data_IF_994448235082
#
_entry.id   IF_994448235082
#
_cell.length_a   1.000
_cell.length_b   1.000
_cell.length_c   1.000
_cell.angle_alpha   90.00
_cell.angle_beta   90.00
_cell.angle_gamma   90.00
#
_symmetry.space_group_name_H-M   'P 1'
#
loop_
_entity.id
_entity.type
_entity.pdbx_description
1 polymer ?
#
# COMPACT_ATOMS: atom_id res chain seq x y z
N UNK A 1 -8.93 -4.88 -7.16
CA UNK A 1 -9.09 -3.53 -7.44
C UNK A 1 -9.12 -2.31 -8.20
N UNK A 2 -10.58 -1.93 -8.46
CA UNK A 2 -10.63 -1.18 -10.02
C UNK A 2 -10.14 0.13 -9.25
N UNK A 3 -9.81 1.31 -9.35
CA UNK A 3 -9.89 2.88 -9.13
C UNK A 3 -11.23 3.22 -9.36
N UNK A 4 -11.93 3.07 -7.44
CA UNK A 4 -13.03 3.47 -7.63
C UNK A 4 -13.72 5.03 -8.05
N UNK A 5 -13.16 5.55 -8.64
CA UNK A 5 -13.90 6.73 -9.88
C UNK A 5 -13.90 6.18 -10.60
N UNK A 6 -13.97 5.05 -11.18
CA UNK A 6 -14.17 4.68 -13.14
C UNK A 6 -13.43 5.38 -13.38
N UNK A 7 -12.07 6.22 -13.98
CA UNK A 7 -11.45 6.83 -14.03
C UNK A 7 -10.18 5.99 -14.76
N UNK A 8 -9.85 6.44 -16.29
CA UNK A 8 -9.13 5.78 -16.87
C UNK A 8 -7.56 6.76 -16.63
N UNK A 9 -6.97 6.48 -15.65
CA UNK A 9 -5.84 7.41 -15.28
C UNK A 9 -4.72 6.22 -14.85
N UNK A 10 -3.41 7.42 -14.89
CA UNK A 10 -2.64 5.86 -14.84
C UNK A 10 -1.69 5.90 -13.43
N UNK A 11 -2.66 5.15 -12.45
CA UNK A 11 -3.03 4.32 -11.46
C UNK A 11 -2.04 3.04 -11.45
N UNK A 12 -1.68 2.23 -12.30
CA UNK A 12 -1.05 0.76 -12.28
C UNK A 12 -0.18 0.67 -11.16
N UNK A 13 0.64 1.38 -10.59
CA UNK A 13 1.49 1.49 -9.40
C UNK A 13 0.29 1.23 -8.36
N UNK A 14 -0.90 1.97 -8.16
CA UNK A 14 -1.93 2.40 -6.67
C UNK A 14 -2.60 1.15 -6.90
N UNK A 15 -3.02 0.27 -8.31
CA UNK A 15 -3.54 -0.83 -8.07
C UNK A 15 -2.63 -1.82 -8.18
N UNK A 16 -1.68 -2.26 -8.58
CA UNK A 16 -0.74 -3.32 -8.10
C UNK A 16 -0.20 -2.72 -6.57
N UNK A 17 0.22 -1.93 -6.32
CA UNK A 17 0.30 -2.13 -4.60
C UNK A 17 -0.86 -2.75 -3.75
N UNK A 18 -1.79 -2.26 -4.20
CA UNK A 18 -3.32 -2.48 -3.53
C UNK A 18 -3.63 -3.98 -3.64
N UNK A 19 -3.48 -4.28 -4.54
CA UNK A 19 -3.75 -5.72 -5.20
C UNK A 19 -2.25 -6.77 -4.31
N UNK A 20 -1.12 -6.38 -4.25
CA UNK A 20 0.08 -6.88 -3.97
C UNK A 20 0.02 -7.46 -2.31
N UNK A 21 -0.37 -5.93 -2.22
CA UNK A 21 -0.38 -5.98 -0.59
C UNK A 21 -1.18 -6.24 0.22
N UNK A 22 -2.43 -6.13 -0.39
CA UNK A 22 -3.76 -6.59 0.18
C UNK A 22 -4.48 -5.44 1.02
N UNK A 23 -4.31 -4.34 0.55
CA UNK A 23 -4.96 -3.01 0.93
C UNK A 23 -5.83 -2.46 0.12
N UNK A 24 -6.57 -1.22 0.09
CA UNK A 24 -7.49 -0.14 -0.43
C UNK A 24 -6.39 0.14 -1.55
N UNK A 25 -7.27 0.58 -2.48
CA UNK A 25 -6.47 1.80 -3.47
C UNK A 25 -6.35 2.98 -2.99
N UNK A 26 -7.33 3.33 -1.87
CA UNK A 26 -6.98 4.80 -0.88
C UNK A 26 -5.44 4.33 0.44
N UNK A 27 -5.51 3.35 0.54
CA UNK A 27 -4.69 3.18 1.68
C UNK A 27 -3.32 2.83 0.68
N UNK A 28 -3.13 2.29 -0.67
CA UNK A 28 -1.86 2.50 -0.89
C UNK A 28 -1.54 3.79 -1.33
N UNK A 29 -2.60 4.84 -1.71
CA UNK A 29 -2.12 6.14 -1.82
C UNK A 29 -1.51 6.50 -0.61
N UNK A 30 -2.12 6.19 0.46
CA UNK A 30 -1.03 6.93 1.82
C UNK A 30 -0.41 6.14 1.99
N UNK A 31 0.02 4.74 1.66
CA UNK A 31 0.90 4.40 2.23
C UNK A 31 2.40 4.98 1.28
N UNK A 32 1.73 5.19 0.24
CA UNK A 32 3.54 5.67 -1.52
C UNK A 32 3.21 7.07 -0.23
N UNK A 33 2.30 8.29 0.22
CA UNK A 33 2.69 9.40 0.47
C UNK A 33 3.52 9.43 2.24
N UNK A 34 2.97 8.56 2.59
CA UNK A 34 3.66 8.06 3.79
C UNK A 34 4.93 7.84 3.70
N UNK A 35 5.13 7.17 2.57
CA UNK A 35 7.23 6.53 2.88
C UNK A 35 7.54 7.58 1.55
N UNK A 36 6.95 8.83 1.48
CA UNK A 36 7.80 9.95 0.19
C UNK A 36 7.79 11.46 1.08
N UNK A 37 6.95 11.50 2.18
CA UNK A 37 6.95 12.75 2.83
C UNK A 37 8.04 13.88 2.60
N UNK A 38 9.13 12.87 2.60
CA UNK A 38 10.86 13.59 2.03
C UNK A 38 10.90 13.58 1.01
N UNK A 39 10.73 13.02 0.20
CA UNK A 39 11.07 13.17 -1.18
C UNK A 39 10.10 13.94 -2.19
N UNK A 40 10.37 13.13 -3.49
CA UNK A 40 10.13 14.04 -4.83
C UNK A 40 8.38 13.95 -4.00
N UNK A 41 7.77 15.32 -4.82
CA UNK A 41 6.29 15.02 -4.41
C UNK A 41 5.29 14.28 -5.64
N UNK A 42 6.39 13.31 -6.73
CA UNK A 42 5.53 12.67 -8.01
C UNK A 42 5.62 11.60 -7.07
N UNK A 43 4.37 11.15 -6.70
CA UNK A 43 3.97 9.61 -5.95
C UNK A 43 4.54 8.56 -6.95
N UNK A 44 4.01 8.35 -8.05
CA UNK A 44 4.08 7.53 -9.47
C UNK A 44 5.83 7.38 -9.47
N UNK A 45 6.73 8.01 -9.19
CA UNK A 45 8.27 7.73 -9.92
C UNK A 45 8.65 6.73 -8.76
N UNK A 46 9.45 5.70 -9.77
CA UNK A 46 9.92 4.60 -9.39
C UNK A 46 11.13 4.72 -7.99
N UNK A 47 11.65 5.75 -7.73
CA UNK A 47 12.49 5.54 -6.10
C UNK A 47 11.28 5.87 -4.80
N UNK A 48 9.76 6.83 -5.07
CA UNK A 48 8.57 6.69 -4.42
C UNK A 48 8.63 5.27 -4.09
N UNK A 49 8.20 4.59 -5.07
CA UNK A 49 7.43 2.98 -5.11
C UNK A 49 8.66 2.19 -4.59
N UNK A 50 9.83 2.51 -4.72
CA UNK A 50 10.84 1.73 -3.90
C UNK A 50 10.68 1.97 -2.86
N UNK A 51 10.39 2.79 -1.98
CA UNK A 51 10.83 3.14 -1.05
C UNK A 51 9.57 2.86 -0.07
N UNK A 52 8.40 3.36 -1.00
CA UNK A 52 7.06 2.44 0.15
C UNK A 52 7.05 1.07 0.16
N UNK A 53 7.54 0.33 -1.15
CA UNK A 53 7.70 -1.12 -1.17
C UNK A 53 9.03 -1.91 0.06
N UNK A 54 9.92 -1.23 0.22
CA UNK A 54 10.94 -1.55 1.01
C UNK A 54 10.21 -1.23 2.82
N UNK A 55 9.55 -0.12 2.73
CA UNK A 55 8.78 0.46 3.91
C UNK A 55 7.71 -1.16 4.68
N UNK A 56 7.09 -1.20 3.72
CA UNK A 56 6.28 -2.03 3.52
C UNK A 56 6.66 -3.61 3.68
N UNK A 57 7.70 -4.11 4.04
CA UNK A 57 8.54 -5.33 4.09
C UNK A 57 8.50 -6.63 2.61
N UNK A 58 8.69 -5.72 1.66
CA UNK A 58 8.28 -6.34 0.20
C UNK A 58 10.16 -6.21 0.18
N UNK A 59 10.24 -7.86 -0.68
CA UNK A 59 11.34 -7.86 -0.69
C UNK A 59 11.91 -8.35 -2.10
N UNK A 60 13.15 -7.29 -2.63
CA UNK A 60 13.76 -6.92 -3.59
C UNK A 60 14.05 -8.19 -4.87
N UNK A 61 13.91 -8.58 -6.07
CA UNK A 61 14.60 -9.10 -7.06
C UNK A 61 14.69 -8.71 -8.36
N UNK A 62 15.50 -9.04 -8.64
CA UNK A 62 16.03 -8.55 -10.26
C UNK A 62 15.37 -9.40 -11.16
N UNK A 63 14.98 -9.01 -12.28
CA UNK A 63 14.26 -9.42 -12.90
C UNK A 63 15.17 -10.60 -13.70
N UNK A 64 14.43 -12.20 -14.19
CA UNK A 64 15.50 -13.08 -14.57
C UNK A 64 15.76 -13.14 -16.22
N UNK A 65 16.78 -13.08 -16.98
CA UNK A 65 16.91 -12.78 -17.72
C UNK A 65 17.17 -14.40 -18.56
N UNK A 66 16.74 -14.56 -20.06
CA UNK A 66 16.68 -15.20 -21.21
C UNK A 66 17.96 -15.06 -22.08
N UNK A 67 19.22 -15.08 -22.01
CA UNK A 67 19.47 -14.31 -23.03
C UNK A 67 19.40 -13.10 -22.65
N UNK A 68 19.58 -12.11 -23.83
CA UNK A 68 19.22 -10.45 -23.66
C UNK A 68 17.97 -10.13 -22.95
N UNK A 69 16.81 -10.94 -23.25
CA UNK A 69 15.81 -10.27 -22.98
C UNK A 69 15.01 -10.57 -20.88
N UNK A 70 14.51 -10.17 -20.34
CA UNK A 70 14.15 -10.24 -19.26
C UNK A 70 12.30 -11.46 -19.53
N UNK A 71 12.58 -12.75 -18.47
CA UNK A 71 11.43 -13.59 -18.78
C UNK A 71 10.06 -12.87 -18.45
N UNK A 72 8.83 -13.53 -19.43
CA UNK A 72 7.92 -12.20 -19.33
C UNK A 72 6.89 -12.95 -17.92
N UNK A 73 5.77 -12.28 -18.09
CA UNK A 73 4.60 -12.91 -16.59
C UNK A 73 3.90 -14.20 -16.65
N UNK A 74 4.04 -14.42 -17.95
CA UNK A 74 3.83 -16.00 -17.53
C UNK A 74 5.10 -16.96 -17.17
N UNK A 75 6.13 -16.64 -17.44
CA UNK A 75 7.60 -17.61 -17.29
C UNK A 75 7.49 -17.28 -15.77
N UNK A 76 7.33 -15.70 -15.49
CA UNK A 76 7.57 -15.61 -13.92
C UNK A 76 6.61 -16.17 -12.94
N UNK A 77 5.39 -16.49 -13.42
CA UNK A 77 4.05 -17.22 -12.66
C UNK A 77 4.86 -18.71 -12.56
N UNK A 78 5.33 -18.76 -13.99
CA UNK A 78 5.80 -20.78 -13.80
C UNK A 78 7.55 -20.61 -12.85
N UNK A 79 7.49 -19.84 -12.41
CA UNK A 79 8.89 -20.03 -11.41
C UNK A 79 8.50 -19.51 -10.08
N UNK A 80 7.45 -18.70 -9.62
CA UNK A 80 7.18 -18.39 -8.60
C UNK A 80 6.38 -20.04 -7.94
N UNK A 81 5.79 -20.64 -9.14
CA UNK A 81 5.01 -21.76 -8.84
C UNK A 81 5.85 -22.85 -8.09
N UNK A 82 6.99 -22.84 -8.59
CA UNK A 82 8.15 -23.79 -8.13
C UNK A 82 8.62 -22.91 -7.11
N UNK A 83 8.77 -21.87 -6.54
CA UNK A 83 9.00 -21.15 -5.67
C UNK A 83 8.65 -20.80 -4.36
N UNK A 84 7.52 -20.53 -4.49
CA UNK A 84 6.72 -19.83 -3.40
C UNK A 84 5.57 -20.91 -3.43
N UNK A 85 4.97 -21.08 -1.84
CA UNK A 85 4.04 -21.60 -1.65
C UNK A 85 3.30 -21.56 -0.34
N UNK A 86 3.34 -20.52 0.14
CA UNK A 86 2.70 -19.93 1.51
C UNK A 86 1.52 -18.60 1.04
N UNK A 87 1.89 -18.61 -0.37
CA UNK A 87 0.58 -17.41 -0.89
C UNK A 87 0.83 -16.06 -0.48
N UNK A 88 2.70 -16.04 -0.71
CA UNK A 88 3.24 -14.41 -1.22
C UNK A 88 2.77 -14.13 -2.37
N UNK A 89 2.83 -12.63 -2.35
CA UNK A 89 1.92 -12.22 -3.89
C UNK A 89 3.24 -11.05 -3.88
N UNK A 90 3.06 -10.65 -5.07
CA UNK A 90 4.18 -10.07 -5.68
C UNK A 90 3.54 -8.92 -6.31
N UNK A 91 4.68 -7.64 -6.74
CA UNK A 91 4.33 -6.23 -7.03
C UNK A 91 5.48 -6.72 -7.74
N UNK A 92 5.26 -6.46 -9.78
CA UNK A 92 6.06 -6.58 -10.70
C UNK A 92 6.25 -5.21 -11.65
N UNK A 93 7.20 -5.06 -12.12
CA UNK A 93 7.50 -4.11 -12.97
C UNK A 93 7.50 -4.57 -14.20
N UNK A 94 6.76 -4.15 -14.99
CA UNK A 94 6.18 -4.85 -16.24
C UNK A 94 6.61 -3.70 -17.72
N UNK A 95 7.48 -4.30 -18.59
CA UNK A 95 8.12 -3.63 -19.60
C UNK A 95 8.41 -1.96 -19.31
N UNK A 96 8.39 -0.87 -19.50
CA UNK A 96 8.92 0.09 -19.42
C UNK A 96 8.29 0.76 -18.39
N UNK A 97 7.30 1.20 -18.00
CA UNK A 97 6.29 2.15 -17.57
C UNK A 97 4.87 1.43 -16.99
N UNK A 98 4.83 0.11 -16.53
CA UNK A 98 3.29 -0.52 -15.75
C UNK A 98 4.12 -1.05 -15.04
N UNK A 99 3.06 -1.22 -14.05
CA UNK A 99 3.52 -2.38 -12.95
C UNK A 99 1.95 -3.19 -12.60
N UNK A 100 2.01 -4.35 -12.48
CA UNK A 100 1.24 -5.01 -12.29
C UNK A 100 1.38 -6.08 -10.89
N UNK A 101 0.43 -6.75 -10.20
CA UNK A 101 0.83 -7.19 -9.23
C UNK A 101 0.63 -9.17 -9.95
N UNK A 102 1.34 -9.76 -9.09
CA UNK A 102 1.30 -11.98 -9.41
C UNK A 102 0.42 -12.09 -8.00
N UNK A 103 -0.68 -12.42 -8.12
CA UNK A 103 -1.32 -13.29 -6.66
C UNK A 103 -1.12 -14.72 -6.60
N UNK A 104 -1.28 -15.20 -5.83
CA UNK A 104 -1.60 -17.01 -5.41
C UNK A 104 -3.03 -16.77 -5.88
N UNK A 105 -3.20 -17.96 -6.59
CA UNK A 105 -4.45 -18.46 -6.53
C UNK A 105 -4.48 -19.93 -5.92
N UNK A 106 -5.40 -21.09 -5.76
CA UNK A 106 -5.85 -22.22 -5.51
C UNK A 106 -6.14 -22.43 -6.19
N UNK A 107 -4.99 -23.63 -7.04
CA UNK A 107 -5.86 -24.47 -8.01
C UNK A 107 -5.86 -25.93 -7.96
N UNK A 108 -7.32 -26.42 -7.63
CA UNK A 108 -7.06 -27.74 -7.40
C UNK A 108 -6.40 -28.30 -5.87
N UNK A 109 -6.15 -27.22 -5.05
CA UNK A 109 -5.70 -27.35 -3.90
C UNK A 109 -3.81 -27.45 -4.32
N UNK A 110 -3.67 -26.65 -5.09
CA UNK A 110 -2.07 -26.29 -5.47
C UNK A 110 -2.23 -25.14 -5.73
N UNK A 111 -1.13 -24.27 -4.94
CA UNK A 111 -0.69 -22.61 -5.32
C UNK A 111 0.00 -22.62 -6.43
N UNK A 112 -0.75 -21.50 -7.20
CA UNK A 112 -0.71 -21.55 -8.78
C UNK A 112 -0.19 -19.58 -8.79
N UNK A 113 0.63 -19.20 -9.68
CA UNK A 113 0.35 -17.91 -9.33
C UNK A 113 -0.27 -16.83 -10.82
N UNK A 114 -0.45 -16.08 -10.48
CA UNK A 114 -1.01 -15.69 -12.06
C UNK A 114 -1.25 -13.84 -12.01
N UNK A 115 -0.90 -13.18 -13.16
CA UNK A 115 -1.06 -11.56 -13.23
C UNK A 115 -1.86 -11.11 -13.40
N UNK A 116 -2.37 -10.05 -12.08
CA UNK A 116 -3.87 -9.34 -11.41
C UNK A 116 -3.35 -7.75 -12.51
N UNK A 117 -4.21 -7.68 -13.50
CA UNK A 117 -3.87 -6.16 -14.57
C UNK A 117 -5.15 -5.73 -14.89
N UNK A 118 -5.60 -4.93 -15.17
CA UNK A 118 -6.89 -4.55 -16.56
C UNK A 118 -6.62 -4.39 -17.46
N UNK A 119 -5.65 -5.60 -17.90
CA UNK A 119 -5.47 -5.59 -19.38
C UNK A 119 -4.21 -6.79 -19.68
N UNK A 120 -3.88 -7.65 -20.45
CA UNK A 120 -2.98 -8.63 -20.88
C UNK A 120 -2.14 -8.38 -20.68
N UNK A 121 -1.37 -7.95 -19.59
CA UNK A 121 0.52 -8.28 -19.68
C UNK A 121 1.21 -8.95 -19.52
N UNK A 122 0.71 -10.07 -19.33
CA UNK A 122 1.46 -11.38 -19.52
C UNK A 122 2.69 -11.82 -20.03
N UNK A 123 2.64 -11.25 -21.48
CA UNK A 123 3.67 -11.06 -22.70
C UNK A 123 4.49 -10.42 -22.17
N UNK A 124 4.59 -9.62 -21.47
CA UNK A 124 5.56 -8.23 -21.28
C UNK A 124 6.46 -8.92 -20.13
N UNK A 125 8.12 -8.57 -20.89
CA UNK A 125 9.08 -8.49 -19.58
C UNK A 125 9.25 -7.87 -18.45
N UNK A 126 9.49 -8.26 -17.77
CA UNK A 126 9.18 -8.40 -15.75
C UNK A 126 10.99 -8.23 -15.65
N UNK A 127 11.31 -6.67 -15.50
CA UNK A 127 12.26 -5.97 -15.16
C UNK A 127 12.63 -6.05 -13.73
N UNK A 128 11.90 -6.12 -12.93
CA UNK A 128 12.19 -6.61 -11.47
C UNK A 128 10.83 -6.64 -11.03
N UNK A 129 11.10 -7.26 -9.72
CA UNK A 129 9.84 -7.91 -8.94
C UNK A 129 10.35 -8.01 -7.50
N UNK A 130 9.01 -7.53 -6.88
CA UNK A 130 9.05 -7.78 -5.06
C UNK A 130 8.32 -8.54 -4.83
N UNK A 131 8.64 -9.06 -3.68
CA UNK A 131 7.63 -10.38 -3.25
C UNK A 131 7.24 -9.73 -1.53
N UNK A 132 5.99 -9.99 -1.54
CA UNK A 132 5.54 -9.64 -0.27
C UNK A 132 5.39 -11.14 0.46
N UNK A 133 5.78 -11.58 1.68
CA UNK A 133 5.63 -12.78 2.19
C UNK A 133 4.82 -12.34 3.22
N UNK A 134 3.58 -12.57 3.17
CA UNK A 134 3.11 -12.61 4.36
C UNK A 134 2.83 -13.41 5.30
N UNK A 135 3.71 -12.96 6.56
CA UNK A 135 3.59 -13.37 7.71
C UNK A 135 2.55 -13.94 8.01
N UNK A 136 3.03 -15.24 7.89
CA UNK A 136 2.26 -16.34 8.99
C UNK A 136 2.55 -16.06 10.45
N UNK A 137 2.02 -14.97 11.41
CA UNK A 137 2.34 -14.57 12.45
C UNK A 137 3.15 -12.85 12.16
N UNK A 138 2.38 -11.56 12.07
CA UNK A 138 2.50 -10.58 12.33
C UNK A 138 2.61 -10.90 13.93
N UNK A 139 3.63 -10.35 14.94
CA UNK A 139 3.41 -10.12 16.08
C UNK A 139 2.10 -9.75 16.56
N UNK A 140 1.55 -11.10 17.09
CA UNK A 140 0.05 -10.24 17.38
C UNK A 140 0.14 -9.01 18.09
N UNK A 141 -0.29 -8.02 17.27
CA UNK A 141 -0.75 -6.49 17.46
C UNK A 141 -1.40 -6.78 19.01
N UNK A 142 -1.35 -6.66 20.30
CA UNK A 142 -2.22 -7.11 21.28
C UNK A 142 -3.41 -6.77 21.05
N UNK A 143 -4.23 -7.78 21.33
CA UNK A 143 -5.57 -7.79 20.97
C UNK A 143 -6.63 -6.55 21.10
N UNK A 144 -6.67 -5.89 19.65
CA UNK A 144 -7.54 -4.93 20.41
C UNK A 144 -8.68 -5.40 20.99
N UNK A 145 -8.66 -5.35 22.35
CA UNK A 145 -9.96 -5.20 23.29
C UNK A 145 -10.62 -4.25 22.64
N UNK A 146 -11.95 -4.67 22.23
CA UNK A 146 -12.73 -3.16 21.56
C UNK A 146 -13.52 -2.62 22.51
N UNK A 147 -12.15 -1.70 23.53
CA UNK A 147 -12.74 -0.86 24.03
C UNK A 147 -12.52 0.49 23.02
N UNK A 148 -13.45 1.47 22.56
CA UNK A 148 -13.79 2.62 22.13
C UNK A 148 -12.73 3.93 22.96
N UNK A 149 -11.50 3.96 21.91
CA UNK A 149 -10.48 4.53 23.00
C UNK A 149 -10.91 6.09 22.82
N UNK A 150 -12.18 6.23 24.31
CA UNK A 150 -12.70 7.78 23.77
C UNK A 150 -11.84 8.82 24.34
N UNK A 151 -10.67 9.06 23.82
CA UNK A 151 -10.11 9.63 24.44
C UNK A 151 -9.68 11.21 23.56
N UNK A 152 -10.57 11.22 22.58
CA UNK A 152 -10.51 12.72 21.64
C UNK A 152 -12.18 12.82 21.70
N UNK A 153 -12.41 14.33 22.49
CA UNK A 153 -13.64 14.23 22.81
C UNK A 153 -14.03 16.25 21.93
N UNK A 154 -15.23 16.21 21.07
CA UNK A 154 -15.64 17.91 20.89
C UNK A 154 -14.55 18.60 21.75
N UNK A 155 -14.00 19.86 21.62
CA UNK A 155 -13.63 20.82 22.33
C UNK A 155 -12.03 19.94 22.87
N UNK A 156 -12.21 19.14 22.64
CA UNK A 156 -10.23 18.67 23.05
C UNK A 156 -9.37 19.87 22.69
N UNK A 157 -8.48 19.49 23.53
CA UNK A 157 -7.29 20.33 22.93
C UNK A 157 -6.16 19.54 22.54
N UNK A 158 -5.47 19.71 20.86
CA UNK A 158 -4.24 18.94 20.50
C UNK A 158 -3.07 19.81 20.16
N UNK A 159 -1.55 18.70 20.70
CA UNK A 159 -0.89 19.66 20.17
C UNK A 159 0.00 19.20 18.83
N UNK A 160 -0.27 19.58 17.70
CA UNK A 160 0.51 18.97 16.37
C UNK A 160 2.21 19.64 16.22
N UNK A 161 2.64 19.00 15.72
CA UNK A 161 4.03 18.67 16.11
C UNK A 161 4.15 20.04 14.78
N UNK A 162 3.64 20.33 13.44
CA UNK A 162 3.70 21.00 12.56
C UNK A 162 2.67 22.48 12.68
N UNK A 163 1.30 22.23 13.28
CA UNK A 163 0.58 23.21 13.62
C UNK A 163 0.42 24.06 14.66
N UNK A 164 0.98 23.27 15.81
CA UNK A 164 1.11 23.83 17.08
C UNK A 164 -0.30 23.38 18.15
N UNK A 165 -1.09 24.47 18.88
CA UNK A 165 -1.68 23.89 19.74
C UNK A 165 -3.31 24.38 18.54
N UNK A 166 -4.28 23.37 18.74
CA UNK A 166 -5.42 23.20 17.98
C UNK A 166 -6.48 22.62 19.28
N UNK A 167 -7.86 23.12 18.96
CA UNK A 167 -8.78 22.60 19.01
C UNK A 167 -9.87 21.42 18.30
N UNK A 168 -10.39 20.56 18.96
CA UNK A 168 -11.22 19.78 17.87
C UNK A 168 -12.48 19.85 17.78
N UNK A 169 -13.01 20.81 16.70
CA UNK A 169 -14.37 20.85 16.60
C UNK A 169 -15.56 20.28 15.72
N UNK A 170 -14.62 18.62 15.39
CA UNK A 170 -15.73 18.29 14.38
C UNK A 170 -15.09 16.81 14.57
N UNK A 171 -15.96 15.41 14.78
CA UNK A 171 -15.74 14.07 14.45
C UNK A 171 -16.38 13.76 13.60
N UNK A 172 -15.83 13.00 12.26
CA UNK A 172 -16.18 12.86 10.90
C UNK A 172 -16.11 10.64 11.36
N UNK A 173 -17.04 10.42 10.61
CA UNK A 173 -16.35 8.94 10.02
C UNK A 173 -17.19 7.83 11.93
N UNK A 174 -16.91 6.14 11.37
CA UNK A 174 -17.33 5.58 12.60
C UNK A 174 -15.88 4.54 12.51
N UNK A 175 -15.39 3.67 13.69
CA UNK A 175 -14.70 3.09 13.77
C UNK A 175 -13.64 3.49 13.46
N UNK A 176 -12.81 2.66 12.58
CA UNK A 176 -11.28 3.07 12.00
C UNK A 176 -10.65 4.13 11.63
N UNK A 177 -12.42 4.67 10.63
CA UNK A 177 -12.17 5.31 9.89
C UNK A 177 -12.54 6.55 10.25
N UNK A 178 -11.93 7.19 11.42
CA UNK A 178 -12.48 8.29 12.06
C UNK A 178 -11.37 9.74 11.69
N UNK A 179 -12.05 10.64 11.50
CA UNK A 179 -11.49 11.97 11.53
C UNK A 179 -11.77 12.89 12.24
N UNK A 180 -10.87 14.01 12.66
CA UNK A 180 -11.19 15.12 13.44
C UNK A 180 -11.29 16.09 12.61
N UNK A 181 -12.07 17.31 12.85
CA UNK A 181 -11.83 18.67 12.21
C UNK A 181 -11.33 19.62 13.26
N UNK A 182 -9.86 19.93 13.42
CA UNK A 182 -9.12 20.56 14.54
C UNK A 182 -8.96 22.47 13.84
N UNK A 183 -9.20 22.87 14.69
CA UNK A 183 -8.76 24.60 14.45
C UNK A 183 -7.98 24.96 15.37
N UNK A 184 -6.66 25.11 14.45
CA UNK A 184 -5.48 25.61 15.32
C UNK A 184 -4.94 27.55 14.83
N UNK A 185 -4.65 27.51 16.21
CA UNK A 185 -4.40 28.93 16.59
C UNK A 185 -3.61 29.68 15.19
N UNK A 186 -2.37 28.71 14.51
CA UNK A 186 -1.68 29.40 13.47
C UNK A 186 -2.37 29.02 12.22
N UNK A 187 -3.16 28.15 11.34
CA UNK A 187 -3.67 27.72 10.36
C UNK A 187 -4.59 27.49 9.92
N UNK A 188 -5.69 27.78 10.92
CA UNK A 188 -7.11 27.44 10.83
C UNK A 188 -7.52 26.23 10.85
N UNK A 189 -8.79 25.61 10.58
CA UNK A 189 -9.59 24.23 10.60
C UNK A 189 -8.29 23.45 9.25
N UNK A 190 -8.49 22.03 9.82
CA UNK A 190 -7.37 20.91 9.34
C UNK A 190 -8.29 19.53 9.54
N UNK A 191 -8.64 19.10 8.97
CA UNK A 191 -8.72 17.35 8.74
C UNK A 191 -8.01 16.33 8.84
N UNK A 192 -7.94 15.81 10.30
CA UNK A 192 -6.75 14.91 10.13
C UNK A 192 -7.39 13.21 11.11
N UNK A 193 -7.01 12.22 10.49
CA UNK A 193 -7.19 11.19 10.45
C UNK A 193 -7.07 10.55 12.49
N UNK A 194 -7.56 9.90 12.87
CA UNK A 194 -7.55 9.08 14.17
C UNK A 194 -6.37 9.07 14.32
N UNK A 195 -5.61 7.83 13.47
CA UNK A 195 -5.13 6.87 13.13
C UNK A 195 -3.53 7.58 13.14
N UNK A 196 -3.81 9.06 12.64
CA UNK A 196 -2.29 9.90 13.13
C UNK A 196 -2.40 10.71 14.57
N UNK A 197 -3.00 11.25 15.39
CA UNK A 197 -3.71 11.70 15.90
C UNK A 197 -2.79 10.42 17.34
N UNK A 198 -3.16 9.09 17.10
CA UNK A 198 -2.73 8.29 18.22
C UNK A 198 -1.30 7.75 17.92
N UNK A 199 -0.65 7.83 16.80
CA UNK A 199 0.64 7.78 16.62
C UNK A 199 1.85 9.18 17.29
N UNK A 200 0.90 10.04 17.43
CA UNK A 200 1.40 11.25 18.11
C UNK A 200 1.42 11.88 19.36
N UNK A 201 0.26 10.61 20.08
CA UNK A 201 -0.02 10.88 21.38
C UNK A 201 1.42 9.95 22.63
N UNK A 202 2.65 10.38 22.43
CA UNK A 202 3.44 10.00 23.01
C UNK A 202 3.85 10.94 23.98
#
# INVERSE_FOLDING_TARGET
NMNPEGRSIGDCVIRGLSAAYGCTWHEAIDHIADATQYMDPVLNITPNINATLIKLGFERHKGVKRGNKFINGKELCALLDRTYHNGETVFAYVGRSHCAAILPINYNGEIKYKVQDTWDSTTRGISEYWVYKKYVEAPKCPEKTSEPCTDFKIDGSIQHPQYGKGRIVSIFGEGTNRFFEIDFETVGSKKISEAWLKAYKK
#
